data_IF_124982313951
#
_entry.id   IF_124982313951
#
_cell.length_a   1.000
_cell.length_b   1.000
_cell.length_c   1.000
_cell.angle_alpha   90.00
_cell.angle_beta   90.00
_cell.angle_gamma   90.00
#
_symmetry.space_group_name_H-M   'P 1'
#
loop_
_entity.id
_entity.type
_entity.pdbx_description
1 polymer ?
#
# COMPACT_ATOMS: atom_id res chain seq x y z
N UNK A 1 -2.83 9.13 5.07
CA UNK A 1 -2.57 8.22 6.06
C UNK A 1 -2.21 6.81 4.60
N UNK A 2 -0.93 6.65 4.86
CA UNK A 2 -0.20 5.41 3.74
C UNK A 2 -1.84 4.39 3.03
N UNK A 3 -2.47 4.28 4.15
CA UNK A 3 -4.09 3.50 3.81
C UNK A 3 -4.66 4.34 2.85
N UNK A 4 -5.22 5.53 2.81
CA UNK A 4 -6.09 6.08 2.43
C UNK A 4 -5.68 6.52 0.82
N UNK A 5 -4.07 6.88 0.69
CA UNK A 5 -3.60 7.24 -0.41
C UNK A 5 -3.26 5.72 -1.29
N UNK A 6 -3.31 4.65 -0.79
CA UNK A 6 -3.30 3.36 -1.49
C UNK A 6 -4.42 3.02 -2.55
N UNK A 7 -5.66 3.59 -1.73
CA UNK A 7 -7.19 3.36 -2.27
C UNK A 7 -6.87 3.80 -3.67
N UNK A 8 -6.46 5.15 -3.88
CA UNK A 8 -6.29 5.82 -5.28
C UNK A 8 -5.11 5.78 -6.10
N UNK A 9 -4.26 4.48 -6.09
CA UNK A 9 -3.36 3.74 -7.10
C UNK A 9 -3.93 3.26 -7.97
N UNK A 10 -3.44 3.65 -9.59
CA UNK A 10 -4.19 2.84 -9.97
C UNK A 10 -4.16 1.42 -10.31
N UNK A 11 -4.95 0.63 -10.70
CA UNK A 11 -4.96 -0.85 -10.84
C UNK A 11 -3.75 -1.52 -11.79
N UNK A 12 -3.58 -0.59 -12.49
CA UNK A 12 -2.00 -1.43 -13.53
C UNK A 12 -0.88 -1.60 -12.68
N UNK A 13 -0.82 -0.22 -11.59
CA UNK A 13 0.26 -0.19 -11.20
C UNK A 13 -0.02 -1.29 -9.87
N UNK A 14 -0.92 -1.83 -9.35
CA UNK A 14 -1.25 -2.39 -8.13
C UNK A 14 -1.22 -3.88 -8.81
N UNK A 15 -1.29 -4.12 -10.01
CA UNK A 15 -0.93 -5.41 -10.92
C UNK A 15 0.05 -5.58 -11.50
N UNK A 16 0.87 -4.73 -11.84
CA UNK A 16 2.28 -4.26 -12.24
C UNK A 16 3.61 -5.04 -11.49
N UNK A 17 2.85 -4.19 -10.18
CA UNK A 17 4.20 -4.58 -9.02
C UNK A 17 3.79 -4.93 -7.71
N UNK A 18 2.47 -5.21 -7.27
CA UNK A 18 2.30 -5.53 -6.02
C UNK A 18 1.15 -6.98 -6.50
N UNK A 19 1.26 -7.30 -7.39
CA UNK A 19 0.29 -8.96 -7.40
C UNK A 19 -0.04 -9.11 -6.38
N UNK A 20 1.05 -9.49 -5.53
CA UNK A 20 1.37 -11.08 -4.79
C UNK A 20 1.26 -10.12 -3.04
N UNK A 21 1.11 -8.55 -3.27
CA UNK A 21 1.08 -7.27 -1.99
C UNK A 21 -0.74 -7.64 -1.36
N UNK A 22 -0.71 -7.69 -0.21
CA UNK A 22 -2.06 -7.63 0.48
C UNK A 22 -2.37 -5.94 0.16
N UNK A 23 -2.99 -5.82 -0.64
CA UNK A 23 -3.16 -4.17 -1.19
C UNK A 23 -5.12 -3.72 -0.30
N UNK A 24 -5.59 -5.25 0.09
CA UNK A 24 -7.17 -5.01 0.80
C UNK A 24 -6.53 -4.57 1.66
N UNK A 25 -5.63 -5.42 2.39
CA UNK A 25 -5.54 -5.19 4.22
C UNK A 25 -4.91 -3.94 4.52
N UNK A 26 -3.95 -3.30 3.70
CA UNK A 26 -3.32 -1.94 3.77
C UNK A 26 -4.44 -0.75 3.70
N UNK A 27 -5.19 -0.99 2.91
CA UNK A 27 -6.56 -0.38 2.67
C UNK A 27 -7.22 -0.35 3.72
N UNK A 28 -7.52 -1.54 3.94
CA UNK A 28 -8.62 -1.55 5.12
C UNK A 28 -8.27 -1.09 6.64
N UNK A 29 -6.99 -1.11 6.74
CA UNK A 29 -6.06 -0.75 8.12
C UNK A 29 -7.07 0.70 8.02
N UNK A 30 -6.94 1.96 7.36
CA UNK A 30 -7.52 3.08 7.78
C UNK A 30 -8.70 2.91 8.13
N UNK A 31 -10.10 1.70 7.88
CA UNK A 31 -10.82 1.78 8.27
C UNK A 31 -10.89 0.94 9.47
N UNK A 32 -9.77 0.08 10.04
CA UNK A 32 -9.92 -0.36 11.16
C UNK A 32 -9.68 0.55 12.22
N UNK A 33 -8.32 1.86 12.09
CA UNK A 33 -8.28 2.58 12.60
C UNK A 33 -9.57 3.54 13.41
N UNK A 34 -10.24 3.95 12.17
CA UNK A 34 -11.40 4.87 12.09
C UNK A 34 -12.63 4.30 12.98
N UNK A 35 -12.99 2.43 13.00
CA UNK A 35 -13.95 2.58 13.46
C UNK A 35 -13.73 1.31 14.76
N UNK A 36 -11.98 1.26 15.11
CA UNK A 36 -11.95 0.44 16.51
C UNK A 36 -11.42 1.26 17.64
N UNK A 37 -11.66 2.49 17.40
CA UNK A 37 -11.56 3.43 18.97
C UNK A 37 -12.13 2.95 20.28
N UNK A 38 -12.69 1.68 19.87
CA UNK A 38 -13.31 1.09 21.56
C UNK A 38 -13.40 -0.47 21.51
N UNK A 39 -12.75 -1.25 20.12
CA UNK A 39 -12.12 -2.69 20.00
C UNK A 39 -10.77 -2.46 19.36
N UNK A 40 -9.91 -2.60 20.01
CA UNK A 40 -8.09 -2.41 19.06
C UNK A 40 -8.36 -4.20 18.17
N UNK A 41 -8.14 -4.12 16.81
CA UNK A 41 -7.96 -5.54 16.30
C UNK A 41 -6.20 -5.05 16.21
N UNK A 42 -6.43 -5.42 17.68
CA UNK A 42 -4.43 -4.93 17.84
C UNK A 42 -3.56 -6.02 16.92
N UNK A 43 -4.37 -7.04 16.73
CA UNK A 43 -3.34 -8.52 15.66
C UNK A 43 -3.38 -7.76 14.28
N UNK A 44 -4.53 -7.67 13.42
CA UNK A 44 -4.69 -6.70 12.64
C UNK A 44 -3.39 -5.67 12.15
N UNK A 45 -3.28 -4.59 12.98
CA UNK A 45 -2.58 -3.49 13.09
C UNK A 45 -0.84 -4.10 13.05
N UNK A 46 -0.36 -4.90 14.16
CA UNK A 46 0.46 -5.68 14.51
C UNK A 46 1.29 -6.24 13.46
N UNK A 47 -0.01 -7.25 13.16
CA UNK A 47 0.63 -8.41 11.77
C UNK A 47 0.68 -7.16 10.11
N UNK A 48 0.40 -6.03 9.65
CA UNK A 48 0.47 -4.96 9.10
C UNK A 48 1.80 -4.38 9.39
N UNK A 49 2.54 -3.67 10.51
CA UNK A 49 3.33 -3.29 10.78
C UNK A 49 4.78 -4.39 10.97
N UNK A 50 4.37 -5.36 11.07
CA UNK A 50 5.85 -6.73 11.27
C UNK A 50 5.92 -7.21 10.40
N UNK A 51 4.65 -7.22 8.98
CA UNK A 51 5.48 -7.81 8.05
C UNK A 51 4.82 -6.93 6.61
N UNK A 52 4.09 -6.67 6.61
CA UNK A 52 3.44 -5.87 5.27
C UNK A 52 4.38 -4.40 4.91
N UNK A 53 5.02 -3.54 6.10
CA UNK A 53 5.97 -2.58 6.04
C UNK A 53 7.12 -2.42 4.96
N UNK A 54 7.71 -3.69 4.86
CA UNK A 54 8.83 -3.68 3.97
C UNK A 54 8.49 -3.70 2.42
N UNK A 55 8.01 -5.15 2.31
CA UNK A 55 6.83 -5.48 1.15
C UNK A 55 5.93 -4.30 0.04
N UNK A 56 5.42 -3.31 1.14
CA UNK A 56 4.80 -2.04 0.37
C UNK A 56 5.86 -0.91 0.14
N UNK A 57 7.54 -0.68 1.00
CA UNK A 57 8.37 -0.07 0.25
C UNK A 57 8.89 -0.74 -0.86
N UNK A 58 9.02 -1.82 -0.99
CA UNK A 58 9.47 -1.82 -2.26
C UNK A 58 8.93 -1.89 -3.29
N UNK A 59 7.34 -2.15 -3.06
CA UNK A 59 6.34 -2.00 -4.03
C UNK A 59 6.57 -0.53 -4.56
N UNK A 60 6.08 0.45 -3.49
CA UNK A 60 6.71 2.15 -4.03
C UNK A 60 7.51 2.35 -4.69
N UNK A 61 8.48 1.57 -4.20
CA UNK A 61 9.53 2.43 -5.10
C UNK A 61 9.96 1.15 -6.36
N UNK A 62 9.54 0.90 -6.54
CA UNK A 62 9.00 0.12 -7.57
C UNK A 62 8.21 0.92 -8.78
N UNK A 63 7.34 1.58 -8.09
CA UNK A 63 6.10 2.04 -8.59
C UNK A 63 6.96 4.03 -9.13
N UNK A 64 7.73 4.10 -8.34
CA UNK A 64 8.13 5.34 -8.82
C UNK A 64 9.77 5.55 -9.41
N UNK A 65 10.28 4.39 -9.18
CA UNK A 65 11.20 3.89 -10.73
C UNK A 65 10.36 3.84 -12.11
N UNK A 66 9.73 3.19 -11.96
CA UNK A 66 9.02 3.24 -13.48
C UNK A 66 7.91 4.57 -13.71
N UNK A 67 7.94 5.08 -12.85
CA UNK A 67 7.40 6.75 -13.13
C UNK A 67 8.44 7.71 -13.87
N UNK A 68 9.33 7.33 -13.06
CA UNK A 68 10.88 8.50 -13.71
C UNK A 68 11.07 7.77 -14.58
N UNK A 69 11.11 6.52 -15.34
CA UNK A 69 11.23 5.63 -16.46
C UNK A 69 10.76 6.60 -17.93
N UNK A 70 9.48 6.16 -17.90
CA UNK A 70 8.38 6.78 -18.36
C UNK A 70 8.27 8.57 -18.55
N UNK A 71 8.82 9.22 -17.67
CA UNK A 71 8.84 11.27 -17.51
C UNK A 71 9.64 11.36 -18.69
N UNK A 72 11.46 10.22 -18.48
CA UNK A 72 12.39 10.53 -19.60
C UNK A 72 12.25 10.19 -21.05
N UNK A 73 11.24 9.40 -21.20
CA UNK A 73 11.00 9.48 -22.49
C UNK A 73 9.70 9.97 -23.43
N UNK A 74 9.60 11.49 -22.98
CA UNK A 74 9.16 12.06 -23.64
C UNK A 74 9.86 13.10 -23.87
N UNK A 75 10.93 12.93 -25.14
CA UNK A 75 11.14 14.33 -25.65
C UNK A 75 11.51 13.31 -27.11
#
# INVERSE_FOLDING_TARGET
>A
MASEASRHLPDSLKQAHGADFPWRNVADLGNVLRHTYHRSDAKALWDVYTNDLDALELAIDAMILDLSSHEGSQT
#
